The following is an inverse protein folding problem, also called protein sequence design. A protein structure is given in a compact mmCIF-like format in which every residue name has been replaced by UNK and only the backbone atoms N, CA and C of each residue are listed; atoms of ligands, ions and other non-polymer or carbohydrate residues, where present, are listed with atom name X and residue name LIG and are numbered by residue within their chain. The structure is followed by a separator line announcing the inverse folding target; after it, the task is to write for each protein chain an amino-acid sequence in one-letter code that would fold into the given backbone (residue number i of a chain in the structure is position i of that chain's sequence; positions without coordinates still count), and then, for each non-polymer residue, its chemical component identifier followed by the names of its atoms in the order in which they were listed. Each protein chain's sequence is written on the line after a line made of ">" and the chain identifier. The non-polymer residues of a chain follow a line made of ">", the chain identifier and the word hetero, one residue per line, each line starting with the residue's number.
data_IF_669118691791
#
_entry.id   IF_669118691791
#
_cell.length_a   1.000
_cell.length_b   1.000
_cell.length_c   1.000
_cell.angle_alpha   90.00
_cell.angle_beta   90.00
_cell.angle_gamma   90.00
#
_symmetry.space_group_name_H-M   'P 1'
#
loop_
_entity.id
_entity.type
_entity.pdbx_description
1 polymer ?
#
# COMPACT_ATOMS: atom_id res chain seq x y z
N UNK A 1 7.45 7.83 24.08
CA UNK A 1 5.88 8.35 24.53
C UNK A 1 5.09 7.80 23.50
N UNK A 2 4.00 6.30 23.51
CA UNK A 2 3.42 6.73 22.44
C UNK A 2 1.91 7.59 22.19
N UNK A 3 1.75 8.32 21.50
CA UNK A 3 1.17 9.39 21.27
C UNK A 3 -0.21 8.87 20.56
N UNK A 4 -1.31 8.44 20.60
CA UNK A 4 -2.61 8.17 20.43
C UNK A 4 -2.97 8.90 19.50
N UNK A 5 -3.16 8.16 18.05
CA UNK A 5 -3.79 9.06 16.74
C UNK A 5 -5.67 9.26 17.09
N UNK A 6 -5.80 10.11 16.86
CA UNK A 6 -7.14 10.56 16.58
C UNK A 6 -8.55 9.94 16.42
N UNK A 7 -7.41 9.13 14.90
CA UNK A 7 -8.30 7.76 14.18
C UNK A 7 -9.01 6.67 15.25
N UNK A 8 -8.46 6.47 16.67
CA UNK A 8 -8.19 5.28 17.50
C UNK A 8 -9.94 4.77 18.12
N UNK A 9 -10.44 5.87 17.86
CA UNK A 9 -11.71 5.92 18.80
C UNK A 9 -12.56 5.58 17.94
N UNK A 10 -12.71 5.35 16.91
CA UNK A 10 -13.88 5.20 15.88
C UNK A 10 -14.28 3.76 16.78
N UNK A 11 -16.26 3.51 16.24
CA UNK A 11 -16.48 1.92 16.38
C UNK A 11 -15.36 1.05 15.42
N UNK A 12 -15.27 -0.10 15.94
CA UNK A 12 -14.24 -1.25 15.33
C UNK A 12 -15.54 -2.09 14.39
N UNK A 13 -16.13 -1.77 13.73
CA UNK A 13 -17.41 -2.45 12.62
C UNK A 13 -15.70 -3.07 11.42
N UNK A 14 -14.97 -2.23 11.18
CA UNK A 14 -14.03 -2.95 10.29
C UNK A 14 -12.78 -2.31 10.64
N UNK A 15 -11.69 -3.37 10.15
CA UNK A 15 -10.57 -3.21 9.96
C UNK A 15 -9.70 -2.61 8.59
N UNK A 16 -9.22 -1.99 8.97
CA UNK A 16 -8.87 -0.79 7.76
C UNK A 16 -7.23 -0.66 7.66
N UNK A 17 -7.07 -1.51 6.94
CA UNK A 17 -4.93 -1.12 6.62
C UNK A 17 -5.04 -0.63 5.27
N UNK A 18 -3.48 0.27 5.18
CA UNK A 18 -3.28 0.72 4.84
C UNK A 18 -1.39 0.96 4.30
N UNK A 19 -1.25 0.22 2.49
CA UNK A 19 0.26 0.15 2.60
C UNK A 19 0.80 1.08 1.52
N UNK A 20 1.95 1.24 1.64
CA UNK A 20 2.72 1.54 0.17
C UNK A 20 2.63 0.93 -0.53
N UNK A 21 3.58 0.75 -1.70
CA UNK A 21 3.45 0.14 -3.06
C UNK A 21 5.08 -0.75 -3.33
N UNK A 22 5.99 0.48 -3.35
CA UNK A 22 7.41 0.40 -3.69
C UNK A 22 8.37 -0.03 -2.16
N UNK A 23 8.60 -0.96 -2.34
CA UNK A 23 9.33 -1.75 -0.96
C UNK A 23 8.84 -2.14 0.63
N UNK A 24 7.06 -1.69 0.26
CA UNK A 24 6.36 -2.55 0.89
C UNK A 24 5.27 -3.71 0.48
N UNK A 25 4.54 -3.40 -0.80
CA UNK A 25 3.77 -4.57 -1.34
C UNK A 25 4.65 -5.18 -2.59
N UNK A 26 5.22 -4.55 -3.25
CA UNK A 26 6.35 -4.51 -3.91
C UNK A 26 7.96 -4.35 -3.94
N UNK A 27 8.50 -5.43 -4.49
CA UNK A 27 10.36 -5.24 -4.41
C UNK A 27 11.10 -3.53 -4.57
N UNK A 28 11.96 -3.06 -3.97
CA UNK A 28 12.33 -1.92 -4.03
C UNK A 28 12.91 -1.39 -5.54
N UNK A 29 12.56 -2.69 -6.37
CA UNK A 29 13.47 -2.49 -7.86
C UNK A 29 13.20 -0.94 -8.08
N UNK A 30 11.81 -0.96 -8.44
CA UNK A 30 11.37 0.57 -9.36
C UNK A 30 11.95 1.80 -8.60
N UNK A 31 12.41 1.75 -7.39
CA UNK A 31 12.24 2.98 -6.16
C UNK A 31 13.85 2.67 -6.01
N UNK A 32 14.76 2.00 -6.50
CA UNK A 32 15.86 2.17 -6.67
C UNK A 32 16.39 2.68 -7.81
N UNK A 33 15.40 2.46 -9.20
CA UNK A 33 15.92 2.58 -9.90
C UNK A 33 15.29 4.65 -10.22
N UNK A 34 14.35 5.04 -9.62
CA UNK A 34 14.32 5.99 -9.54
C UNK A 34 15.17 7.20 -8.70
N UNK A 35 15.66 6.69 -7.46
CA UNK A 35 17.04 7.13 -6.81
C UNK A 35 18.03 7.29 -7.43
N UNK A 36 18.36 6.32 -7.93
CA UNK A 36 19.83 6.35 -8.80
C UNK A 36 20.10 6.71 -10.51
N UNK A 37 18.96 6.85 -11.34
CA UNK A 37 18.82 7.03 -12.44
C UNK A 37 17.46 8.52 -12.65
N UNK A 38 17.41 8.77 -11.89
CA UNK A 38 15.74 9.99 -11.94
C UNK A 38 14.83 9.12 -12.76
N UNK A 39 13.88 10.10 -12.78
CA UNK A 39 12.07 9.91 -13.20
C UNK A 39 12.14 9.50 -14.83
N UNK A 40 12.73 9.79 -15.75
CA UNK A 40 12.91 9.51 -16.82
C UNK A 40 13.72 7.71 -16.99
N UNK A 41 14.42 7.25 -16.64
CA UNK A 41 14.72 6.24 -16.23
C UNK A 41 13.67 5.58 -15.51
N UNK A 42 12.82 5.27 -14.75
CA UNK A 42 11.80 4.89 -13.91
C UNK A 42 10.95 4.65 -15.12
N UNK A 43 10.47 5.91 -15.71
CA UNK A 43 8.90 5.69 -16.55
C UNK A 43 9.64 4.97 -17.88
N UNK A 44 10.46 4.89 -17.90
CA UNK A 44 11.02 3.58 -19.02
C UNK A 44 11.35 2.37 -18.63
N UNK A 45 11.80 2.11 -17.65
CA UNK A 45 11.37 1.08 -17.18
C UNK A 45 10.41 0.29 -16.65
N UNK A 46 9.37 1.32 -16.40
CA UNK A 46 8.40 0.65 -15.95
C UNK A 46 7.17 0.50 -17.56
N UNK A 47 7.65 0.88 -18.59
CA UNK A 47 7.40 0.61 -19.64
C UNK A 47 7.76 -0.60 -20.27
N UNK A 48 8.98 -0.57 -20.09
CA UNK A 48 9.38 -1.74 -20.73
C UNK A 48 8.68 -3.30 -20.34
N UNK A 49 8.41 -3.11 -18.98
CA UNK A 49 8.06 -3.94 -17.97
C UNK A 49 6.74 -3.61 -17.48
N UNK A 50 5.95 -3.28 -18.27
CA UNK A 50 4.52 -2.71 -18.23
C UNK A 50 3.66 -4.16 -18.07
N UNK A 51 4.07 -5.55 -18.54
CA UNK A 51 3.70 -6.36 -19.05
C UNK A 51 3.41 -7.22 -18.07
N UNK A 52 5.00 -7.03 -17.41
CA UNK A 52 5.69 -8.34 -16.20
C UNK A 52 4.86 -7.98 -15.01
N UNK A 53 5.01 -8.56 -14.24
CA UNK A 53 4.60 -8.39 -12.42
C UNK A 53 5.46 -7.99 -12.09
N UNK A 54 5.00 -6.98 -10.75
CA UNK A 54 6.41 -6.29 -9.97
C UNK A 54 6.86 -7.57 -8.94
N UNK A 55 7.67 -8.03 -8.60
CA UNK A 55 8.32 -8.60 -7.93
C UNK A 55 8.06 -8.67 -6.21
N UNK A 56 7.39 -9.84 -6.10
CA UNK A 56 7.11 -9.37 -4.58
C UNK A 56 7.85 -8.86 -3.07
N UNK A 57 7.16 -7.47 -2.34
CA UNK A 57 7.76 -6.67 -1.19
C UNK A 57 8.07 -7.75 -0.22
N UNK A 58 8.22 -7.16 0.77
CA UNK A 58 8.12 -7.55 2.63
C UNK A 58 6.53 -8.26 2.89
N UNK A 59 5.47 -7.25 2.23
CA UNK A 59 4.36 -7.53 3.02
C UNK A 59 3.30 -7.85 2.19
N UNK A 60 4.35 -8.71 0.75
CA UNK A 60 2.96 -8.86 -0.40
C UNK A 60 2.83 -10.35 0.71
N UNK A 61 3.08 -10.72 0.96
CA UNK A 61 2.67 -12.20 2.17
C UNK A 61 1.42 -11.88 2.97
N UNK A 62 1.48 -10.50 3.52
CA UNK A 62 0.62 -10.27 4.39
C UNK A 62 -1.42 -9.95 3.54
N UNK A 63 -0.27 -8.51 2.58
CA UNK A 63 -1.42 -8.21 1.51
C UNK A 63 -2.24 -9.67 0.70
N UNK A 64 -1.56 -10.95 0.43
CA UNK A 64 -2.51 -11.68 -0.23
C UNK A 64 -3.02 -12.76 1.45
N UNK A 65 -2.76 -12.71 2.21
CA UNK A 65 -3.23 -13.43 3.23
C UNK A 65 -5.11 -12.25 3.68
N UNK A 66 -4.47 -11.16 3.53
CA UNK A 66 -6.18 -10.27 4.08
C UNK A 66 -6.92 -10.79 3.06
N UNK A 67 -6.45 -10.94 1.84
CA UNK A 67 -6.96 -10.83 0.49
C UNK A 67 -7.66 -12.39 0.52
N UNK A 68 -7.31 -13.48 1.23
CA UNK A 68 -7.59 -14.52 1.56
C UNK A 68 -8.89 -14.80 2.09
N UNK A 69 -8.54 -14.11 3.20
CA UNK A 69 -9.77 -13.78 4.70
C UNK A 69 -10.73 -13.37 4.07
N UNK A 70 -10.62 -12.03 3.41
CA UNK A 70 -11.44 -11.18 2.93
C UNK A 70 -12.60 -11.97 1.75
N UNK A 71 -11.82 -12.50 0.90
CA UNK A 71 -12.97 -13.32 -0.16
C UNK A 71 -13.78 -14.94 0.50
N UNK A 72 -12.88 -15.26 1.73
CA UNK A 72 -13.27 -16.76 1.99
C UNK A 72 -14.22 -17.02 3.31
N UNK A 73 -13.52 -16.26 4.13
CA UNK A 73 -14.16 -16.05 5.29
C UNK A 73 -15.26 -15.11 5.22
N UNK A 74 -16.45 -15.94 5.45
CA UNK A 74 -17.90 -15.13 5.46
C UNK A 74 -18.61 -15.21 7.23
N UNK A 75 -19.26 -14.66 7.55
CA UNK A 75 -20.30 -14.53 8.75
C UNK A 75 -21.58 -15.66 8.25
N UNK A 76 -22.19 -15.97 9.26
CA UNK A 76 -23.31 -16.78 9.24
C UNK A 76 -24.42 -16.11 8.39
N UNK A 77 -24.80 -14.73 7.88
CA UNK A 77 -25.04 -14.17 7.27
C UNK A 77 -24.24 -13.90 5.91
N UNK A 78 -23.61 -14.53 5.57
CA UNK A 78 -22.73 -14.74 4.28
C UNK A 78 -21.87 -13.42 3.82
N UNK A 79 -21.78 -12.44 4.71
CA UNK A 79 -21.37 -10.92 4.38
C UNK A 79 -20.00 -11.35 4.62
N UNK A 80 -19.09 -10.57 4.02
CA UNK A 80 -17.35 -10.53 3.84
C UNK A 80 -16.99 -10.47 5.28
N UNK A 81 -16.16 -10.88 5.56
CA UNK A 81 -14.70 -10.95 6.41
C UNK A 81 -15.00 -8.86 6.87
N UNK A 82 -14.78 -8.05 7.99
CA UNK A 82 -14.69 -6.97 8.26
C UNK A 82 -13.32 -6.21 7.60
N UNK A 83 -12.62 -6.45 6.75
CA UNK A 83 -11.35 -6.10 6.29
C UNK A 83 -11.76 -4.71 4.89
N UNK A 84 -10.67 -4.05 5.16
CA UNK A 84 -10.83 -3.18 4.11
C UNK A 84 -9.22 -3.10 4.10
N UNK A 85 -8.98 -2.83 2.76
CA UNK A 85 -7.40 -2.92 2.54
C UNK A 85 -6.81 -1.36 1.12
N UNK A 86 -6.17 -0.81 1.38
CA UNK A 86 -5.78 0.61 0.87
C UNK A 86 -4.03 0.43 0.17
N UNK A 87 -4.18 0.76 -0.93
CA UNK A 87 -2.81 1.14 -1.36
C UNK A 87 -2.84 2.59 -1.79
N UNK A 88 -1.60 3.27 -1.11
CA UNK A 88 -1.29 4.35 -1.12
C UNK A 88 0.02 4.62 -1.99
N UNK A 89 0.55 4.86 -2.53
CA UNK A 89 1.41 4.71 -3.52
C UNK A 89 2.07 6.43 -4.34
N UNK A 90 2.90 6.67 -4.31
CA UNK A 90 3.39 7.75 -5.14
C UNK A 90 3.51 7.46 -6.56
N UNK A 91 3.11 6.34 -7.32
CA UNK A 91 3.71 6.14 -8.59
C UNK A 91 1.90 6.71 -9.23
N UNK A 92 2.35 7.05 -10.73
CA UNK A 92 1.16 8.15 -10.77
C UNK A 92 1.23 6.88 -13.18
N UNK A 93 0.77 7.71 -13.27
CA UNK A 93 0.34 7.21 -15.18
C UNK A 93 2.26 7.61 -16.05
N UNK A 94 2.68 6.83 -16.35
CA UNK A 94 2.29 4.97 -16.78
C UNK A 94 2.15 4.11 -15.90
N UNK A 95 3.30 4.64 -14.97
CA UNK A 95 3.65 3.22 -13.81
C UNK A 95 2.44 2.45 -12.92
N UNK A 96 1.47 3.21 -12.84
CA UNK A 96 0.17 2.62 -12.33
C UNK A 96 -0.59 1.37 -13.05
N UNK A 97 -0.26 0.91 -14.15
CA UNK A 97 -0.72 0.09 -14.79
C UNK A 97 -0.21 -1.21 -14.33
N UNK A 98 1.39 -0.86 -14.12
CA UNK A 98 1.90 -2.28 -13.91
C UNK A 98 1.78 -2.66 -12.64
N UNK A 99 0.96 -1.79 -11.57
CA UNK A 99 0.32 -2.24 -10.26
C UNK A 99 -0.72 -2.88 -10.28
N UNK A 100 -1.57 -2.61 -10.82
CA UNK A 100 -3.08 -3.20 -11.39
C UNK A 100 -2.61 -4.37 -11.79
N UNK A 101 -2.01 -4.66 -12.74
CA UNK A 101 -1.55 -6.23 -13.74
C UNK A 101 -1.04 -6.93 -12.70
N UNK A 102 -0.34 -6.43 -11.76
CA UNK A 102 0.07 -7.34 -10.72
C UNK A 102 -0.70 -7.73 -9.75
N UNK A 103 -1.32 -6.83 -9.42
CA UNK A 103 -2.65 -7.24 -8.17
C UNK A 103 -3.56 -8.11 -8.58
N UNK A 104 -3.64 -8.01 -10.24
CA UNK A 104 -4.47 -9.18 -10.56
C UNK A 104 -3.82 -10.56 -11.17
N UNK A 105 -2.48 -10.52 -10.97
CA UNK A 105 -1.74 -11.54 -11.58
C UNK A 105 -1.85 -12.64 -10.28
N UNK A 106 -1.56 -11.73 -9.13
CA UNK A 106 -1.45 -12.26 -7.48
C UNK A 106 -3.09 -12.31 -7.26
N UNK A 107 -3.99 -12.42 -7.83
CA UNK A 107 -5.30 -12.99 -7.43
C UNK A 107 -5.50 -12.36 -6.15
N UNK A 108 -5.12 -11.43 -6.00
CA UNK A 108 -5.30 -10.42 -4.69
C UNK A 108 -6.26 -8.88 -5.17
N UNK A 109 -7.35 -9.08 -4.29
CA UNK A 109 -8.24 -7.89 -4.14
C UNK A 109 -7.74 -6.99 -3.03
N UNK A 110 -8.07 -5.66 -3.76
CA UNK A 110 -7.63 -4.65 -2.89
C UNK A 110 -8.94 -3.43 -3.01
N UNK A 111 -9.09 -3.02 -1.77
CA UNK A 111 -10.85 -2.24 -1.59
C UNK A 111 -10.64 -0.83 -2.54
N UNK A 112 -9.40 -0.68 -2.27
CA UNK A 112 -8.35 0.69 -2.72
C UNK A 112 -7.26 1.27 -3.09
N UNK A 113 -7.33 1.65 -4.37
CA UNK A 113 -6.04 2.22 -4.57
C UNK A 113 -5.80 3.87 -5.00
N UNK A 114 -4.97 4.60 -4.50
CA UNK A 114 -4.38 5.58 -4.31
C UNK A 114 -3.57 5.82 -4.91
N UNK A 115 -3.23 6.54 -6.32
CA UNK A 115 -2.25 6.62 -7.40
C UNK A 115 -2.01 8.24 -6.85
N UNK A 116 -0.80 8.49 -5.98
CA UNK A 116 -0.61 9.97 -5.84
C UNK A 116 -0.04 10.77 -6.78
N UNK A 117 0.99 10.36 -7.67
CA UNK A 117 1.90 11.22 -8.38
C UNK A 117 2.49 12.52 -7.83
N UNK A 118 3.15 11.70 -6.61
CA UNK A 118 4.67 12.72 -5.53
C UNK A 118 3.43 13.66 -4.75
N UNK A 119 1.99 13.62 -4.64
CA UNK A 119 1.24 14.37 -3.80
C UNK A 119 0.96 13.87 -2.12
N UNK A 120 0.92 14.22 -1.32
CA UNK A 120 1.03 14.06 -0.03
C UNK A 120 0.11 12.96 0.50
N UNK A 121 0.49 11.81 0.64
CA UNK A 121 -0.60 10.74 1.20
C UNK A 121 -1.20 10.98 2.60
N UNK A 122 -1.27 12.20 2.95
CA UNK A 122 -1.68 12.69 4.48
C UNK A 122 -3.19 13.13 4.61
N UNK A 123 -3.56 13.25 3.22
CA UNK A 123 -4.77 13.90 2.80
C UNK A 123 -5.89 12.18 2.76
N UNK A 124 -5.68 11.38 1.69
CA UNK A 124 -5.90 9.99 1.81
C UNK A 124 -6.32 9.06 2.84
N UNK A 125 -4.93 9.30 3.72
CA UNK A 125 -5.06 8.36 5.21
C UNK A 125 -5.51 9.42 6.02
N UNK A 126 -5.94 10.45 5.99
CA UNK A 126 -7.36 11.48 7.02
C UNK A 126 -8.52 10.55 6.52
N UNK A 127 -8.73 10.70 5.51
CA UNK A 127 -9.79 10.28 4.64
C UNK A 127 -10.13 8.67 4.60
N UNK A 128 -9.25 7.81 4.22
CA UNK A 128 -9.47 6.31 4.83
C UNK A 128 -9.68 6.05 6.01
N UNK A 129 -8.61 6.75 7.10
CA UNK A 129 -8.63 6.42 8.45
C UNK A 129 -8.52 5.14 9.00
N UNK A 130 -7.35 4.36 8.11
CA UNK A 130 -6.76 3.37 8.70
C UNK A 130 -6.10 3.12 10.11
N UNK A 131 -6.49 1.91 10.56
CA UNK A 131 -5.88 1.40 12.26
C UNK A 131 -4.37 1.27 11.88
N UNK A 132 -3.86 0.92 10.90
CA UNK A 132 -2.69 0.75 10.62
C UNK A 132 -1.93 0.94 9.23
N UNK A 133 -1.29 1.72 8.91
CA UNK A 133 -0.32 2.27 7.53
C UNK A 133 1.42 1.57 7.76
N UNK A 134 1.70 1.47 7.03
CA UNK A 134 3.06 0.63 6.24
C UNK A 134 3.45 1.65 5.12
N UNK A 135 4.62 2.03 5.85
CA UNK A 135 5.39 2.79 4.40
C UNK A 135 7.10 2.26 4.83
N UNK A 136 8.15 2.22 3.58
CA UNK A 136 9.56 2.03 4.18
C UNK A 136 10.62 3.42 4.58
N UNK A 137 9.41 4.88 3.92
CA UNK A 137 10.20 6.31 3.88
C UNK A 137 10.17 7.07 5.49
N UNK A 138 11.07 6.85 5.84
CA UNK A 138 11.36 7.55 7.64
C UNK A 138 9.93 8.99 7.57
N UNK A 139 10.52 9.68 6.32
CA UNK A 139 9.78 11.37 6.28
C UNK A 139 8.30 10.82 6.04
N UNK A 140 8.30 10.01 5.35
CA UNK A 140 6.41 9.29 5.18
C UNK A 140 5.48 8.93 6.11
N UNK A 141 6.03 7.55 6.84
CA UNK A 141 6.07 7.36 8.53
C UNK A 141 5.71 8.44 9.55
N UNK A 142 6.86 9.08 9.80
CA UNK A 142 6.93 10.38 10.31
C UNK A 142 5.83 11.79 10.33
N UNK A 143 5.34 11.62 9.14
CA UNK A 143 4.03 12.57 8.50
C UNK A 143 2.48 11.71 8.97
N UNK A 144 2.72 10.53 8.42
CA UNK A 144 1.07 9.63 8.74
C UNK A 144 0.98 9.53 9.74
N UNK A 145 2.61 9.52 11.17
CA UNK A 145 2.10 9.02 12.01
C UNK A 145 1.16 9.92 12.91
N UNK A 146 1.49 11.41 12.87
CA UNK A 146 0.40 12.18 13.71
C UNK A 146 -0.99 11.90 13.61
N UNK A 147 -1.28 11.35 12.21
CA UNK A 147 -2.76 11.04 11.86
C UNK A 147 -3.24 9.34 12.03
N UNK A 148 -2.39 8.40 11.70
CA UNK A 148 -3.05 7.20 11.99
C UNK A 148 -1.70 6.62 12.85
N UNK A 149 -2.01 4.94 13.12
CA UNK A 149 -1.18 4.07 13.27
C UNK A 149 -0.11 4.18 12.34
N UNK A 150 1.58 3.82 12.37
CA UNK A 150 2.37 3.88 11.45
C UNK A 150 3.28 3.03 11.76
N UNK A 151 3.85 2.16 10.70
CA UNK A 151 5.08 1.12 10.70
C UNK A 151 5.90 1.29 9.86
N UNK A 152 7.31 1.33 10.15
CA UNK A 152 7.90 1.55 8.95
C UNK A 152 8.73 0.18 8.76
N UNK A 153 8.54 -0.18 7.40
CA UNK A 153 9.52 -1.55 7.07
C UNK A 153 10.98 -1.58 6.60
N UNK A 154 11.27 -2.21 7.27
CA UNK A 154 13.08 -2.09 6.58
C UNK A 154 12.77 -2.37 5.66
N UNK A 155 13.89 -1.73 5.10
CA UNK A 155 14.37 -2.29 3.34
C UNK A 155 15.92 -2.60 4.06
N UNK A 156 16.28 -4.18 2.99
CA UNK A 156 16.93 -4.79 3.48
C UNK A 156 17.88 -4.54 2.44
N UNK A 157 18.92 -3.39 2.77
CA UNK A 157 19.66 -3.16 1.90
C UNK A 157 21.36 -4.32 2.22
#
# INVERSE_FOLDING_TARGET
>A
LYQKPESALEELNQIRIAFDGDAVIFSDESERIFQTQGIEAFEQHERENAKKPLPEGPFARLLKALSFIQNNLKDAEGRAAPIRTALVTARSSPAHQRVIRTLRAWDVAIDETFFMGGVAKSDVLAAFKPHMFFDDQQGHCDRAATLVPTGRVPIRR
#
